data_IF_123449575787
#
_entry.id   IF_123449575787
#
_cell.length_a   1.000
_cell.length_b   1.000
_cell.length_c   1.000
_cell.angle_alpha   90.00
_cell.angle_beta   90.00
_cell.angle_gamma   90.00
#
_symmetry.space_group_name_H-M   'P 1'
#
loop_
_entity.id
_entity.type
_entity.pdbx_description
1 polymer ?
#
# COMPACT_ATOMS: atom_id res chain seq x y z
N UNK A 1 -40.43 49.63 13.56
CA UNK A 1 -40.92 50.05 12.36
C UNK A 1 -39.40 50.21 11.39
N UNK A 2 -38.99 49.42 10.60
CA UNK A 2 -38.41 49.59 9.31
C UNK A 2 -37.07 49.31 9.03
N UNK A 3 -35.80 48.42 8.69
CA UNK A 3 -35.20 48.35 8.11
C UNK A 3 -33.57 48.93 8.53
N UNK A 4 -32.55 48.29 8.36
CA UNK A 4 -31.78 48.54 6.80
C UNK A 4 -30.92 46.71 6.77
N UNK A 5 -30.56 45.66 6.59
CA UNK A 5 -29.41 46.13 5.24
C UNK A 5 -28.42 46.54 5.19
N UNK A 6 -27.30 45.75 5.20
CA UNK A 6 -25.70 45.23 4.57
C UNK A 6 -25.21 44.44 5.16
N UNK A 7 -25.02 43.28 4.07
CA UNK A 7 -24.41 42.54 2.97
C UNK A 7 -22.65 42.44 3.27
N UNK A 8 -22.26 41.26 2.76
CA UNK A 8 -20.92 40.81 2.37
C UNK A 8 -20.05 40.12 3.10
N UNK A 9 -19.79 38.67 2.81
CA UNK A 9 -19.69 38.81 1.19
C UNK A 9 -19.34 36.84 1.14
N UNK A 10 -19.52 36.61 0.12
CA UNK A 10 -19.58 35.40 -0.31
C UNK A 10 -17.86 34.97 -0.38
N UNK A 11 -17.60 33.42 -0.59
CA UNK A 11 -16.46 32.70 -1.10
C UNK A 11 -16.76 31.82 -0.63
N UNK A 12 -17.65 30.30 -1.81
CA UNK A 12 -17.30 30.09 -2.51
C UNK A 12 -17.81 28.95 -2.85
N UNK A 13 -18.98 28.58 -3.40
CA UNK A 13 -19.80 27.60 -3.78
C UNK A 13 -19.05 26.50 -4.90
N UNK A 14 -18.47 25.23 -4.24
CA UNK A 14 -18.16 24.23 -5.03
C UNK A 14 -18.58 23.03 -4.86
N UNK A 15 -19.79 22.53 -5.07
CA UNK A 15 -20.83 21.05 -5.54
C UNK A 15 -19.24 19.99 -5.01
N UNK A 16 -19.90 19.55 -3.70
CA UNK A 16 -19.56 18.12 -3.06
C UNK A 16 -21.07 17.36 -2.95
N UNK A 17 -21.09 16.83 -4.51
CA UNK A 17 -22.07 15.83 -5.54
C UNK A 17 -21.60 14.78 -4.30
N UNK A 18 -22.68 14.24 -3.29
CA UNK A 18 -23.18 13.05 -2.90
C UNK A 18 -22.02 12.08 -2.63
N UNK A 19 -21.55 11.30 -1.54
CA UNK A 19 -21.83 9.75 -1.09
C UNK A 19 -22.82 10.31 0.38
N UNK A 20 -23.77 10.16 -0.31
CA UNK A 20 -25.27 10.00 0.86
C UNK A 20 -25.34 8.00 1.36
N UNK A 21 -24.40 7.24 2.04
CA UNK A 21 -24.75 6.15 2.54
C UNK A 21 -24.49 6.02 3.68
N UNK A 22 -25.36 6.12 5.29
CA UNK A 22 -25.89 5.54 6.43
C UNK A 22 -26.67 5.85 7.24
N UNK A 23 -28.17 5.94 6.96
CA UNK A 23 -29.27 6.44 7.64
C UNK A 23 -30.30 5.35 6.84
N UNK A 24 -30.24 4.01 6.90
CA UNK A 24 -30.79 2.68 6.91
C UNK A 24 -31.34 1.93 7.44
N UNK A 25 -31.51 2.30 9.02
CA UNK A 25 -31.71 0.99 10.02
C UNK A 25 -32.32 2.71 11.24
N UNK A 26 -33.56 2.93 11.03
CA UNK A 26 -34.91 3.61 11.82
C UNK A 26 -35.67 3.17 10.53
N UNK A 27 -36.90 2.28 11.31
CA UNK A 27 -38.30 1.66 10.96
C UNK A 27 -38.43 0.48 10.93
N UNK A 28 -38.33 -0.31 11.17
CA UNK A 28 -39.17 -1.47 11.38
C UNK A 28 -39.07 -2.11 12.62
N UNK A 29 -40.07 -1.76 14.01
CA UNK A 29 -40.56 -2.45 14.59
C UNK A 29 -41.15 -1.63 15.58
N UNK A 30 -42.77 -1.83 15.41
CA UNK A 30 -43.39 -0.94 16.61
C UNK A 30 -43.47 -1.56 18.48
N UNK A 31 -42.62 -2.53 18.71
CA UNK A 31 -42.98 -3.46 19.88
C UNK A 31 -41.41 -3.41 20.52
N UNK A 32 -41.00 -2.10 21.37
CA UNK A 32 -40.50 -2.96 22.51
C UNK A 32 -40.14 -1.25 23.01
N UNK A 33 -40.73 -0.85 24.00
CA UNK A 33 -40.73 0.41 24.64
C UNK A 33 -39.13 0.08 25.44
N UNK A 34 -38.26 -0.01 25.22
CA UNK A 34 -36.60 0.00 25.65
C UNK A 34 -36.43 1.81 25.65
N UNK A 35 -36.22 2.03 26.87
CA UNK A 35 -35.69 3.59 27.31
C UNK A 35 -34.71 3.97 26.08
N UNK A 36 -35.32 5.08 25.01
CA UNK A 36 -34.46 5.77 24.21
C UNK A 36 -32.63 6.17 24.61
N UNK A 37 -32.47 6.55 25.65
CA UNK A 37 -31.10 6.67 26.43
C UNK A 37 -30.32 5.71 26.71
N UNK A 38 -30.93 4.24 27.05
CA UNK A 38 -29.98 3.23 26.44
C UNK A 38 -29.37 3.39 25.26
N UNK A 39 -30.29 2.69 24.79
CA UNK A 39 -30.44 2.38 23.15
C UNK A 39 -29.52 3.66 22.11
N UNK A 40 -29.47 4.79 22.91
CA UNK A 40 -28.52 5.95 22.37
C UNK A 40 -27.04 5.66 22.82
N UNK A 41 -27.08 5.56 23.76
CA UNK A 41 -26.01 4.70 24.61
C UNK A 41 -24.92 3.50 24.27
N UNK A 42 -25.69 2.71 23.90
CA UNK A 42 -25.28 1.36 23.19
C UNK A 42 -24.88 1.91 21.57
N UNK A 43 -25.74 2.71 20.87
CA UNK A 43 -25.15 3.15 19.70
C UNK A 43 -23.93 3.57 19.66
N UNK A 44 -23.72 4.78 20.58
CA UNK A 44 -22.64 5.93 20.73
C UNK A 44 -21.26 4.60 20.93
N UNK A 45 -21.89 3.85 21.51
CA UNK A 45 -20.10 3.25 22.11
C UNK A 45 -20.01 2.03 20.84
N UNK A 46 -20.62 1.58 20.27
CA UNK A 46 -20.69 0.67 18.81
C UNK A 46 -20.13 1.60 17.89
N UNK A 47 -20.38 2.52 17.61
CA UNK A 47 -19.90 3.53 16.86
C UNK A 47 -18.27 4.27 16.93
N UNK A 48 -17.74 4.47 18.78
CA UNK A 48 -16.70 4.55 19.00
C UNK A 48 -15.81 3.72 18.98
N UNK A 49 -16.31 2.06 18.94
CA UNK A 49 -15.33 0.88 18.88
C UNK A 49 -14.95 0.94 17.46
N UNK A 50 -15.61 1.01 16.82
CA UNK A 50 -15.95 1.24 14.79
C UNK A 50 -14.14 2.12 14.66
N UNK A 51 -14.77 3.33 15.30
CA UNK A 51 -13.64 4.56 14.79
C UNK A 51 -12.58 4.06 15.67
N UNK A 52 -12.58 3.73 16.57
CA UNK A 52 -11.46 3.49 18.03
C UNK A 52 -10.39 2.28 16.91
N UNK A 53 -11.35 1.12 16.36
CA UNK A 53 -10.27 0.04 15.80
C UNK A 53 -9.69 0.22 14.01
N UNK A 54 -10.99 1.95 13.26
CA UNK A 54 -10.29 1.91 12.30
C UNK A 54 -9.13 2.69 12.49
N UNK A 55 -8.83 3.67 13.78
CA UNK A 55 -7.66 4.48 13.99
C UNK A 55 -6.59 3.70 14.23
N UNK A 56 -6.95 2.17 15.09
CA UNK A 56 -5.83 1.30 15.56
C UNK A 56 -5.25 0.54 14.28
N UNK A 57 -6.24 0.46 13.44
CA UNK A 57 -5.60 -0.07 11.80
C UNK A 57 -4.90 0.48 11.30
N UNK A 58 -5.52 1.97 10.71
CA UNK A 58 -4.60 2.53 9.79
C UNK A 58 -4.31 4.18 9.87
N UNK A 59 -3.92 4.32 11.80
CA UNK A 59 -3.13 6.00 12.12
C UNK A 59 -2.00 4.81 12.70
N UNK A 60 -1.04 5.58 13.08
CA UNK A 60 0.19 5.08 13.68
C UNK A 60 0.02 5.59 15.54
N UNK A 61 -1.20 5.64 15.84
CA UNK A 61 -1.37 6.08 17.24
C UNK A 61 -1.30 4.45 17.49
N UNK A 62 -0.97 4.67 19.05
CA UNK A 62 -1.09 3.63 19.87
C UNK A 62 -2.61 3.51 20.58
N UNK A 63 -3.22 2.35 20.94
CA UNK A 63 -4.39 2.56 21.72
C UNK A 63 -4.74 3.24 22.78
N UNK A 64 -3.92 2.88 23.74
CA UNK A 64 -3.77 3.83 24.80
C UNK A 64 -3.67 5.98 24.38
N UNK A 65 -3.22 6.08 23.31
CA UNK A 65 -3.81 7.32 22.76
C UNK A 65 -4.60 7.88 22.02
N UNK A 66 -5.59 6.52 21.15
CA UNK A 66 -6.64 6.60 20.75
C UNK A 66 -7.60 6.57 21.79
N UNK A 67 -7.34 5.99 22.80
CA UNK A 67 -8.40 5.73 24.50
C UNK A 67 -8.57 6.88 25.09
N UNK A 68 -7.52 7.98 24.87
CA UNK A 68 -7.35 9.64 25.21
C UNK A 68 -8.29 10.46 24.39
N UNK A 69 -8.20 10.14 23.28
CA UNK A 69 -9.29 11.02 22.21
C UNK A 69 -10.33 11.29 22.08
N UNK A 70 -11.43 12.44 22.56
CA UNK A 70 -12.74 12.79 21.45
C UNK A 70 -13.14 12.13 20.68
N UNK A 71 -14.46 11.93 20.64
CA UNK A 71 -14.86 11.46 19.71
C UNK A 71 -15.17 12.33 18.56
N UNK A 72 -14.88 13.88 18.60
CA UNK A 72 -14.63 14.18 17.75
C UNK A 72 -13.55 14.83 16.79
N UNK A 73 -11.85 14.44 17.55
CA UNK A 73 -10.83 14.31 17.43
C UNK A 73 -10.51 13.32 16.41
N UNK A 74 -11.24 12.01 17.05
CA UNK A 74 -11.09 10.62 16.31
C UNK A 74 -11.67 10.93 14.60
N UNK A 75 -13.07 11.73 14.56
CA UNK A 75 -13.60 12.38 13.43
C UNK A 75 -12.96 12.84 12.61
N UNK A 76 -12.35 14.03 12.81
CA UNK A 76 -11.05 14.58 12.22
C UNK A 76 -9.85 13.54 12.23
N UNK A 77 -9.21 12.96 12.77
CA UNK A 77 -8.23 12.36 12.17
C UNK A 77 -8.88 11.27 11.02
N UNK A 78 -9.87 10.57 11.65
CA UNK A 78 -10.56 10.21 10.05
C UNK A 78 -10.74 10.66 8.73
N UNK A 79 -11.27 12.30 9.48
CA UNK A 79 -11.51 12.91 7.83
C UNK A 79 -10.74 13.66 7.33
N UNK A 80 -9.20 13.66 8.18
CA UNK A 80 -7.90 13.80 6.80
C UNK A 80 -7.17 13.10 6.52
N UNK A 81 -6.46 12.14 6.83
CA UNK A 81 -5.43 11.65 6.74
C UNK A 81 -6.15 9.90 6.63
N UNK A 82 -7.27 9.66 7.51
CA UNK A 82 -7.50 8.24 7.32
C UNK A 82 -8.20 8.41 6.18
N UNK A 83 -9.22 9.54 6.12
CA UNK A 83 -10.31 9.50 4.31
C UNK A 83 -8.96 9.75 3.27
N UNK A 84 -7.85 10.42 3.48
CA UNK A 84 -7.19 10.61 2.14
C UNK A 84 -6.61 8.77 1.92
N UNK A 85 -6.06 8.12 3.00
CA UNK A 85 -6.00 6.54 3.31
C UNK A 85 -6.89 5.82 2.33
N UNK A 86 -8.14 5.83 3.08
CA UNK A 86 -9.31 5.17 2.54
C UNK A 86 -10.00 4.85 0.71
N UNK A 87 -9.50 6.65 0.39
CA UNK A 87 -9.85 7.01 -0.85
C UNK A 87 -8.62 6.17 -2.08
N UNK A 88 -7.71 6.25 -1.24
CA UNK A 88 -6.32 5.73 -2.09
C UNK A 88 -6.64 4.41 -1.75
N UNK A 89 -7.18 3.63 -1.43
CA UNK A 89 -7.08 2.18 -1.30
C UNK A 89 -7.70 1.84 -2.67
N UNK A 90 -6.98 0.61 -3.53
CA UNK A 90 -7.57 0.11 -4.44
C UNK A 90 -8.63 -0.43 -4.74
N UNK A 91 -9.62 -0.28 -5.30
CA UNK A 91 -11.08 -0.87 -5.18
C UNK A 91 -11.56 -1.19 -6.38
N UNK A 92 -11.88 -2.60 -6.93
CA UNK A 92 -12.58 -3.09 -8.20
C UNK A 92 -14.46 -3.32 -8.33
N UNK A 93 -15.06 -3.02 -9.12
CA UNK A 93 -16.24 -3.86 -9.15
C UNK A 93 -16.97 -2.69 -8.21
N UNK A 94 -17.24 -1.81 -7.87
CA UNK A 94 -17.45 -0.41 -7.26
C UNK A 94 -18.99 0.24 -8.30
N UNK A 95 -20.26 -0.28 -7.76
CA UNK A 95 -21.25 0.48 -8.14
C UNK A 95 -22.16 -0.39 -8.93
N UNK A 96 -21.86 -1.44 -9.12
CA UNK A 96 -22.50 -2.34 -9.84
C UNK A 96 -23.19 -3.40 -9.28
N UNK A 97 -23.68 -2.96 -8.20
CA UNK A 97 -24.86 -3.77 -7.21
C UNK A 97 -24.42 -5.27 -6.68
N UNK A 98 -23.16 -5.86 -6.96
CA UNK A 98 -22.68 -7.11 -6.26
C UNK A 98 -22.08 -7.11 -4.62
N UNK A 99 -22.15 -7.98 -4.24
CA UNK A 99 -22.01 -8.41 -3.08
C UNK A 99 -20.08 -8.25 -2.66
N UNK A 100 -19.73 -8.12 -1.69
CA UNK A 100 -18.68 -7.88 -1.08
C UNK A 100 -18.09 -9.35 -1.39
N UNK A 101 -16.53 -9.32 -1.89
CA UNK A 101 -16.36 -10.82 -1.77
C UNK A 101 -15.99 -11.67 -0.66
N UNK A 102 -16.43 -12.88 0.00
CA UNK A 102 -16.49 -13.07 0.94
C UNK A 102 -15.07 -13.19 1.79
N UNK A 103 -15.05 -12.37 2.92
CA UNK A 103 -14.34 -12.01 3.52
C UNK A 103 -13.54 -13.63 4.41
N UNK A 104 -14.31 -14.15 4.78
CA UNK A 104 -13.88 -16.14 4.93
C UNK A 104 -12.76 -16.35 3.68
N UNK A 105 -13.01 -16.58 2.88
CA UNK A 105 -12.12 -16.67 1.23
C UNK A 105 -10.96 -15.80 1.05
N UNK A 106 -11.07 -14.59 1.55
CA UNK A 106 -10.30 -13.53 1.11
C UNK A 106 -8.73 -13.93 0.88
N UNK A 107 -8.48 -14.03 2.43
CA UNK A 107 -7.22 -14.57 2.99
C UNK A 107 -6.42 -15.54 1.81
N UNK A 108 -7.42 -16.47 1.63
CA UNK A 108 -6.88 -17.29 0.68
C UNK A 108 -6.31 -17.15 -0.22
N UNK A 109 -7.51 -16.61 -1.27
CA UNK A 109 -7.43 -15.99 -2.37
C UNK A 109 -6.29 -15.01 -2.75
N UNK A 110 -6.05 -14.20 -1.71
CA UNK A 110 -5.16 -13.01 -1.35
C UNK A 110 -3.19 -13.85 -1.53
N UNK A 111 -3.11 -14.79 -0.41
CA UNK A 111 -2.12 -15.92 -0.75
C UNK A 111 -1.88 -16.54 -1.77
N UNK A 112 -2.84 -17.28 -2.62
CA UNK A 112 -2.64 -17.17 -4.26
C UNK A 112 -2.37 -16.81 -5.21
N UNK A 113 -2.64 -15.66 -5.35
CA UNK A 113 -2.25 -14.62 -6.14
C UNK A 113 -1.17 -14.32 -5.98
N UNK A 114 -0.72 -14.02 -4.84
CA UNK A 114 0.91 -13.81 -4.32
C UNK A 114 1.93 -15.16 -4.59
N UNK A 115 1.29 -16.32 -4.39
CA UNK A 115 2.00 -17.17 -5.26
C UNK A 115 2.15 -17.27 -6.34
N UNK A 116 1.19 -17.09 -7.23
CA UNK A 116 1.29 -16.52 -8.71
C UNK A 116 2.16 -15.69 -8.92
N UNK A 117 2.41 -14.76 -8.44
CA UNK A 117 3.73 -13.18 -9.01
C UNK A 117 4.52 -14.04 -8.29
N UNK A 118 4.82 -14.95 -7.44
CA UNK A 118 6.10 -14.99 -6.88
C UNK A 118 6.64 -15.89 -8.07
N UNK A 119 5.72 -16.93 -8.76
CA UNK A 119 6.47 -17.16 -10.02
C UNK A 119 5.93 -16.48 -11.52
N UNK A 120 5.66 -15.49 -11.47
CA UNK A 120 5.85 -14.22 -12.87
C UNK A 120 4.38 -14.40 -13.59
N UNK A 121 3.49 -14.90 -12.83
CA UNK A 121 2.39 -15.59 -13.32
C UNK A 121 1.42 -14.68 -13.77
N UNK A 122 1.69 -13.43 -13.98
CA UNK A 122 0.53 -12.55 -13.76
C UNK A 122 -0.98 -12.47 -14.45
N UNK A 123 -0.82 -12.87 -15.88
CA UNK A 123 -1.57 -13.06 -16.40
C UNK A 123 -2.92 -13.97 -15.82
N UNK A 124 -2.50 -15.14 -15.09
CA UNK A 124 -3.70 -15.73 -14.50
C UNK A 124 -4.02 -15.17 -13.34
N UNK A 125 -3.34 -14.23 -12.66
CA UNK A 125 -3.95 -13.60 -11.54
C UNK A 125 -5.17 -12.27 -12.13
N UNK A 126 -4.96 -11.74 -13.38
CA UNK A 126 -5.59 -11.22 -14.18
C UNK A 126 -6.90 -11.79 -14.43
N UNK A 127 -7.07 -13.41 -14.79
CA UNK A 127 -7.91 -13.76 -14.88
C UNK A 127 -8.64 -14.35 -14.12
N UNK A 128 -8.26 -14.91 -12.87
CA UNK A 128 -8.60 -14.99 -11.74
C UNK A 128 -9.73 -14.31 -11.03
N UNK A 129 -9.01 -12.97 -10.85
CA UNK A 129 -9.76 -11.53 -10.38
C UNK A 129 -10.57 -11.16 -11.31
N UNK A 130 -10.73 -11.04 -12.79
CA UNK A 130 -11.68 -10.52 -13.32
C UNK A 130 -12.96 -11.49 -13.47
N UNK A 131 -13.00 -13.01 -12.92
CA UNK A 131 -13.76 -14.37 -12.78
C UNK A 131 -14.71 -13.86 -11.73
N UNK A 132 -14.11 -13.56 -10.77
CA UNK A 132 -14.76 -13.41 -9.27
C UNK A 132 -15.40 -11.77 -9.35
N UNK A 133 -14.62 -10.71 -10.44
CA UNK A 133 -14.92 -9.75 -10.39
C UNK A 133 -16.70 -9.49 -11.37
N UNK A 134 -16.60 -10.89 -11.91
CA UNK A 134 -18.23 -10.72 -12.01
C UNK A 134 -19.58 -11.08 -11.53
N UNK A 135 -19.29 -11.49 -10.65
CA UNK A 135 -19.93 -11.52 -9.54
C UNK A 135 -20.16 -10.89 -8.07
N UNK A 136 -18.75 -10.66 -8.28
CA UNK A 136 -18.24 -9.68 -6.24
C UNK A 136 -17.70 -8.20 -6.70
N UNK A 137 -17.64 -7.51 -5.75
CA UNK A 137 -17.02 -6.59 -5.62
C UNK A 137 -15.60 -6.70 -4.44
N UNK A 138 -14.52 -5.70 -4.39
CA UNK A 138 -13.42 -5.98 -3.80
C UNK A 138 -12.97 -3.98 -3.61
N UNK A 139 -13.76 -4.38 -2.18
CA UNK A 139 -13.78 -2.88 -2.13
C UNK A 139 -13.24 -2.31 -0.60
N UNK A 140 -13.41 -3.60 0.18
CA UNK A 140 -12.77 -3.40 2.32
C UNK A 140 -12.46 -4.57 2.35
N UNK A 141 -11.86 -4.33 3.55
CA UNK A 141 -11.14 -5.61 4.12
C UNK A 141 -9.45 -5.84 3.57
N UNK A 142 -9.54 -6.85 3.61
CA UNK A 142 -8.75 -8.50 2.30
C UNK A 142 -8.93 -7.80 1.29
N UNK A 143 -9.78 -7.68 0.60
CA UNK A 143 -10.33 -7.61 -0.67
C UNK A 143 -9.52 -6.06 -1.10
N UNK A 144 -8.97 -4.74 -0.73
CA UNK A 144 -8.83 -4.01 -1.00
C UNK A 144 -7.19 -4.75 -1.79
N UNK A 145 -6.51 -5.48 -0.64
CA UNK A 145 -5.27 -5.92 -0.85
C UNK A 145 -5.18 -6.81 -2.52
N UNK A 146 -6.75 -7.64 -2.48
CA UNK A 146 -6.78 -8.32 -3.78
C UNK A 146 -6.46 -7.28 -4.79
N UNK A 147 -7.31 -6.11 -4.69
CA UNK A 147 -7.66 -4.96 -5.71
C UNK A 147 -6.49 -4.39 -6.10
N UNK A 148 -5.70 -4.26 -5.44
CA UNK A 148 -3.99 -3.78 -5.15
C UNK A 148 -3.14 -4.57 -5.82
N UNK A 149 -3.64 -6.60 -5.89
CA UNK A 149 -2.63 -7.47 -6.39
C UNK A 149 -2.97 -7.34 -7.82
N UNK A 150 -4.39 -7.07 -8.41
CA UNK A 150 -5.20 -7.22 -9.63
C UNK A 150 -4.46 -5.73 -10.08
N UNK A 151 -4.29 -4.93 -9.96
CA UNK A 151 -3.82 -3.56 -10.33
C UNK A 151 -2.10 -3.74 -10.51
N UNK A 152 -1.22 -4.69 -9.94
CA UNK A 152 -0.08 -4.47 -10.00
C UNK A 152 0.20 -5.61 -10.97
N UNK A 153 -0.41 -6.84 -10.95
CA UNK A 153 -0.48 -7.73 -12.17
C UNK A 153 -0.50 -7.21 -13.21
N UNK A 154 -1.48 -5.74 -13.31
CA UNK A 154 -1.90 -5.08 -14.94
C UNK A 154 -0.46 -4.33 -15.13
N UNK A 155 0.38 -3.73 -13.74
CA UNK A 155 1.69 -2.94 -13.97
C UNK A 155 3.07 -3.29 -14.58
N UNK A 156 2.99 -4.42 -14.04
CA UNK A 156 3.88 -6.02 -14.57
C UNK A 156 3.44 -6.40 -15.60
N UNK A 157 2.42 -6.48 -16.63
CA UNK A 157 2.28 -6.83 -17.55
C UNK A 157 2.90 -5.85 -18.02
N UNK A 158 2.02 -4.48 -17.86
CA UNK A 158 2.78 -3.29 -19.05
C UNK A 158 4.33 -3.24 -18.97
N UNK A 159 5.02 -3.74 -18.22
CA UNK A 159 6.39 -3.17 -17.93
C UNK A 159 6.97 -4.40 -18.94
N UNK A 160 6.56 -6.02 -19.03
CA UNK A 160 6.67 -6.14 -20.11
C UNK A 160 7.12 -5.93 -21.80
N UNK A 161 6.17 -5.24 -21.67
CA UNK A 161 6.18 -4.46 -23.37
C UNK A 161 6.41 -3.07 -23.16
N UNK A 162 7.05 -2.44 -22.01
CA UNK A 162 7.27 -0.93 -22.20
C UNK A 162 8.68 -1.28 -22.55
N UNK A 163 9.54 0.16 -23.23
CA UNK A 163 10.72 0.48 -23.32
C UNK A 163 11.55 0.36 -21.64
N UNK A 164 12.47 -0.43 -21.73
CA UNK A 164 13.46 -0.41 -20.57
C UNK A 164 13.50 0.75 -19.67
N UNK A 165 13.82 1.84 -20.43
CA UNK A 165 13.79 3.14 -19.09
C UNK A 165 12.81 3.71 -18.25
N UNK A 166 11.43 2.94 -19.04
CA UNK A 166 10.09 3.44 -18.70
C UNK A 166 9.77 2.20 -17.21
N UNK A 167 10.46 0.91 -17.20
CA UNK A 167 9.72 -0.16 -16.99
C UNK A 167 9.94 0.28 -15.40
N UNK A 168 11.25 0.74 -14.82
CA UNK A 168 11.07 1.31 -13.41
C UNK A 168 10.26 2.16 -12.55
N UNK A 169 9.99 3.13 -13.70
CA UNK A 169 8.78 4.75 -13.29
C UNK A 169 7.49 4.00 -13.19
N UNK A 170 7.26 2.71 -14.28
CA UNK A 170 5.53 2.24 -14.13
C UNK A 170 5.56 0.83 -12.76
N UNK A 171 6.48 0.57 -12.86
CA UNK A 171 6.37 -0.46 -11.53
C UNK A 171 6.50 0.47 -10.10
N UNK A 172 6.95 1.48 -10.05
CA UNK A 172 6.37 2.56 -8.37
C UNK A 172 5.14 3.01 -8.41
N UNK A 173 4.61 2.55 -9.40
CA UNK A 173 2.81 2.50 -9.14
C UNK A 173 2.53 1.48 -8.46
N UNK A 174 2.79 0.54 -8.14
CA UNK A 174 2.36 -0.77 -7.68
C UNK A 174 2.12 -0.41 -5.72
N UNK A 175 0.78 -1.19 -5.24
CA UNK A 175 -0.22 -0.60 -4.50
C UNK A 175 -0.16 -2.04 -3.45
N UNK A 176 0.64 -3.03 -3.53
CA UNK A 176 0.87 -4.45 -2.58
C UNK A 176 2.14 -4.15 -1.95
N UNK A 177 2.68 -4.49 -1.16
CA UNK A 177 3.29 -4.24 -0.07
C UNK A 177 4.66 -4.99 -0.84
N UNK A 178 4.13 -6.54 -0.68
CA UNK A 178 4.32 -7.90 -1.43
C UNK A 178 4.75 -7.89 -2.82
N UNK A 179 3.76 -7.42 -3.86
CA UNK A 179 3.73 -7.43 -5.20
C UNK A 179 5.04 -6.25 -5.55
N UNK A 180 4.87 -5.14 -4.80
CA UNK A 180 6.14 -4.29 -5.00
C UNK A 180 7.65 -4.60 -4.71
N UNK A 181 7.89 -5.79 -4.08
CA UNK A 181 9.00 -6.89 -3.43
C UNK A 181 8.89 -7.58 -4.77
N UNK A 182 7.92 -8.48 -5.30
CA UNK A 182 7.88 -9.40 -6.41
C UNK A 182 8.24 -8.47 -7.70
N UNK A 183 7.70 -7.34 -7.48
CA UNK A 183 7.52 -6.90 -8.87
C UNK A 183 8.80 -6.30 -9.52
N UNK A 184 9.32 -5.76 -8.16
CA UNK A 184 10.85 -4.66 -8.70
C UNK A 184 12.03 -5.97 -8.47
N UNK A 185 12.19 -7.00 -8.07
CA UNK A 185 12.93 -7.86 -8.10
C UNK A 185 12.75 -8.37 -9.67
N UNK A 186 11.82 -8.88 -10.32
CA UNK A 186 11.49 -9.25 -11.51
C UNK A 186 11.98 -7.97 -12.71
N UNK A 187 12.19 -7.25 -12.50
CA UNK A 187 12.62 -6.06 -13.08
C UNK A 187 14.20 -6.29 -13.72
N UNK A 188 14.47 -5.66 -14.84
CA UNK A 188 16.08 -5.49 -15.12
C UNK A 188 17.21 -4.54 -14.13
N UNK A 189 18.00 -4.55 -13.52
CA UNK A 189 18.79 -4.60 -12.20
C UNK A 189 18.83 -2.85 -12.82
N UNK A 190 19.06 -2.41 -13.72
CA UNK A 190 19.23 -0.75 -13.93
C UNK A 190 18.14 -0.47 -13.86
N UNK A 191 16.85 -0.71 -14.35
CA UNK A 191 15.62 -0.43 -14.30
C UNK A 191 15.11 -0.11 -12.41
N UNK A 192 15.13 -1.11 -11.54
CA UNK A 192 15.44 -1.56 -10.39
C UNK A 192 15.62 -0.46 -9.63
N UNK A 193 17.24 0.21 -9.93
CA UNK A 193 17.57 1.32 -9.27
C UNK A 193 16.64 2.86 -9.26
N UNK A 194 15.35 2.84 -10.09
CA UNK A 194 14.64 3.82 -9.95
C UNK A 194 13.81 3.50 -8.86
N UNK A 195 13.48 2.93 -8.90
CA UNK A 195 11.97 1.93 -7.79
C UNK A 195 13.10 1.85 -6.29
N UNK A 196 14.11 1.94 -6.18
CA UNK A 196 14.45 1.22 -4.78
C UNK A 196 15.21 2.59 -4.55
N UNK A 197 15.09 3.17 -3.09
CA UNK A 197 15.58 4.40 -2.61
C UNK A 197 16.99 4.10 -2.11
N UNK A 198 17.34 3.50 -1.26
CA UNK A 198 18.69 3.25 -0.73
C UNK A 198 19.89 2.43 -1.70
N UNK A 199 20.55 3.12 -1.92
CA UNK A 199 22.31 2.73 -2.54
C UNK A 199 22.68 1.30 -2.08
N UNK A 200 22.79 2.02 -1.19
CA UNK A 200 23.66 0.41 -0.24
C UNK A 200 22.72 -0.70 -0.43
N UNK A 201 21.26 -0.76 -0.58
CA UNK A 201 20.30 -1.82 -0.66
C UNK A 201 20.87 -2.64 -1.79
N UNK A 202 20.76 -4.12 -1.89
CA UNK A 202 21.48 -5.19 -2.50
C UNK A 202 20.57 -5.52 -3.76
N UNK A 203 21.26 -5.55 -5.06
CA UNK A 203 20.35 -5.83 -5.99
C UNK A 203 20.83 -7.27 -6.84
N UNK A 204 19.99 -8.13 -6.64
CA UNK A 204 20.01 -9.43 -6.75
C UNK A 204 19.88 -9.54 -8.16
N UNK A 205 20.63 -9.90 -9.39
CA UNK A 205 20.28 -10.15 -10.63
C UNK A 205 19.57 -12.21 -10.11
N UNK A 206 18.11 -12.41 -10.33
CA UNK A 206 17.99 -13.62 -10.08
C UNK A 206 16.92 -13.88 -11.50
N UNK A 207 17.15 -15.61 -11.70
CA UNK A 207 16.46 -16.20 -12.59
C UNK A 207 15.70 -17.03 -11.88
N UNK A 208 14.46 -16.67 -11.40
CA UNK A 208 13.08 -17.44 -11.24
C UNK A 208 12.03 -17.09 -9.82
N UNK A 209 11.72 -17.62 -9.45
CA UNK A 209 10.92 -17.16 -8.42
C UNK A 209 11.36 -16.27 -7.17
N UNK A 210 10.64 -15.46 -6.69
CA UNK A 210 10.85 -14.17 -5.28
C UNK A 210 9.44 -15.12 -4.37
N UNK A 211 10.55 -16.14 -3.62
CA UNK A 211 8.84 -16.62 -3.14
C UNK A 211 8.75 -15.64 -1.55
N UNK A 212 7.88 -15.27 -1.23
CA UNK A 212 7.25 -14.75 0.23
C UNK A 212 7.24 -15.38 1.44
N UNK A 213 8.40 -15.09 2.49
CA UNK A 213 8.20 -16.08 3.72
C UNK A 213 7.46 -15.58 4.51
N UNK A 214 7.58 -14.45 4.87
CA UNK A 214 6.89 -13.34 6.17
C UNK A 214 6.88 -12.08 6.13
N UNK A 215 5.98 -11.36 6.64
CA UNK A 215 5.55 -10.07 6.02
C UNK A 215 5.45 -9.91 7.51
N UNK A 216 5.64 -8.52 7.93
CA UNK A 216 5.72 -8.60 9.35
C UNK A 216 5.47 -6.33 9.42
N UNK A 217 4.47 -5.61 9.53
CA UNK A 217 4.41 -4.41 10.10
C UNK A 217 4.84 -4.17 10.79
N UNK A 218 6.04 -2.88 10.84
CA UNK A 218 6.72 -2.09 11.96
C UNK A 218 5.51 -1.18 12.00
N UNK A 219 5.68 -0.70 13.03
CA UNK A 219 5.27 0.66 13.76
C UNK A 219 5.74 1.06 15.11
N UNK A 220 5.92 2.40 15.26
CA UNK A 220 6.10 2.62 16.24
C UNK A 220 7.39 2.57 16.86
N UNK A 221 7.97 1.92 18.26
CA UNK A 221 8.66 2.24 18.78
C UNK A 221 9.67 0.23 18.70
N UNK A 222 9.31 -0.18 17.57
CA UNK A 222 9.51 -1.20 17.17
C UNK A 222 11.58 -1.35 17.46
N UNK A 223 11.59 -2.54 18.00
CA UNK A 223 13.49 -2.83 18.02
C UNK A 223 14.28 -2.78 16.99
N UNK A 224 13.28 -3.26 15.73
CA UNK A 224 13.99 -3.25 14.23
C UNK A 224 14.83 -2.02 14.03
N UNK A 225 16.33 -2.24 13.82
CA UNK A 225 17.02 -1.19 13.76
C UNK A 225 16.67 0.23 12.66
N UNK A 226 16.27 -0.96 11.56
CA UNK A 226 16.00 -0.29 10.29
C UNK A 226 14.92 0.68 10.39
N UNK A 227 13.56 0.52 11.32
CA UNK A 227 12.76 1.32 11.54
C UNK A 227 13.12 2.78 11.83
N UNK A 228 13.99 2.95 12.86
CA UNK A 228 14.40 4.06 13.13
C UNK A 228 15.12 4.73 11.61
N UNK A 229 16.10 4.09 10.95
CA UNK A 229 16.84 4.78 10.08
C UNK A 229 15.55 5.05 8.73
N UNK A 230 14.73 4.43 8.69
CA UNK A 230 13.84 4.75 7.80
C UNK A 230 12.66 6.17 8.18
N UNK A 231 12.45 6.01 9.43
CA UNK A 231 11.70 7.23 10.24
C UNK A 231 12.86 8.27 10.01
N UNK A 232 13.94 8.11 10.27
CA UNK A 232 14.67 9.55 10.15
C UNK A 232 15.17 10.07 8.59
N UNK A 233 15.38 9.39 7.65
CA UNK A 233 15.43 9.53 6.04
C UNK A 233 14.20 9.82 5.51
N UNK A 234 12.99 9.21 5.76
CA UNK A 234 12.13 8.93 4.90
C UNK A 234 10.66 10.23 5.84
N UNK A 235 10.75 11.55 5.55
CA UNK A 235 9.70 12.27 6.29
C UNK A 235 8.32 11.65 5.59
N UNK A 236 7.32 11.06 6.81
CA UNK A 236 6.32 10.90 6.72
C UNK A 236 5.86 9.37 6.54
N UNK A 237 6.78 8.37 6.40
CA UNK A 237 6.86 7.00 6.98
C UNK A 237 6.19 6.49 8.32
N UNK A 238 4.83 6.33 7.63
CA UNK A 238 3.48 5.84 9.01
C UNK A 238 3.98 4.10 9.05
N UNK A 239 4.24 3.45 8.12
CA UNK A 239 4.01 2.05 8.65
C UNK A 239 5.61 1.58 7.57
N UNK A 240 5.93 0.54 8.11
CA UNK A 240 6.84 0.00 7.42
C UNK A 240 7.06 -1.62 7.14
N UNK A 241 6.73 -1.98 6.04
CA UNK A 241 6.51 -3.74 5.88
C UNK A 241 7.92 -4.26 5.60
N UNK A 242 8.33 -4.86 6.81
CA UNK A 242 9.41 -5.84 6.88
C UNK A 242 8.65 -6.64 5.74
N UNK A 243 9.56 -7.35 4.68
CA UNK A 243 8.78 -8.54 3.91
C UNK A 243 10.43 -9.57 3.76
N UNK A 244 10.43 -10.62 4.45
CA UNK A 244 11.64 -11.40 4.08
C UNK A 244 10.84 -12.62 2.85
N UNK A 245 11.60 -12.54 2.30
CA UNK A 245 11.80 -13.57 0.98
C UNK A 245 12.78 -14.46 0.11
N UNK A 246 12.37 -15.24 -0.14
CA UNK A 246 13.35 -16.07 -0.58
C UNK A 246 13.71 -16.17 -2.24
N UNK A 247 14.59 -16.37 -2.93
CA UNK A 247 15.40 -16.10 -4.47
C UNK A 247 15.91 -17.44 -4.42
N UNK A 248 16.39 -18.03 -5.52
CA UNK A 248 16.85 -19.15 -5.83
C UNK A 248 16.87 -20.38 -4.73
N UNK A 249 16.02 -20.67 -4.09
CA UNK A 249 15.59 -21.63 -3.38
C UNK A 249 16.06 -21.19 -2.17
N UNK A 250 17.44 -20.59 -1.92
CA UNK A 250 17.92 -20.83 -0.24
C UNK A 250 18.95 -19.52 -0.04
N UNK A 251 18.62 -18.43 -0.90
CA UNK A 251 18.83 -16.98 -0.65
C UNK A 251 17.67 -16.36 0.20
N UNK A 252 17.44 -16.13 1.77
CA UNK A 252 17.07 -15.58 2.50
C UNK A 252 17.03 -13.98 2.21
N UNK A 253 16.59 -13.04 2.16
CA UNK A 253 16.74 -11.42 2.11
C UNK A 253 15.62 -10.73 2.58
N UNK A 254 16.11 -9.56 3.19
CA UNK A 254 14.90 -8.75 3.93
C UNK A 254 14.56 -7.51 2.92
N UNK A 255 13.55 -7.31 2.52
CA UNK A 255 13.04 -6.00 1.99
C UNK A 255 12.24 -5.12 2.69
N UNK A 256 12.39 -3.74 2.87
CA UNK A 256 11.39 -2.99 3.35
C UNK A 256 11.18 -1.84 3.10
N UNK A 257 9.32 -2.10 2.60
CA UNK A 257 8.42 -1.31 1.94
C UNK A 257 7.56 -0.12 2.64
N UNK A 258 7.76 1.24 2.68
CA UNK A 258 6.93 2.31 3.61
C UNK A 258 6.07 2.39 2.73
N UNK A 259 4.83 2.71 3.74
CA UNK A 259 3.29 3.01 3.53
C UNK A 259 3.42 4.11 4.35
N UNK A 260 2.97 5.08 3.30
CA UNK A 260 2.24 6.47 3.88
C UNK A 260 1.04 7.06 4.35
N UNK A 261 0.71 7.67 4.96
CA UNK A 261 -0.52 8.03 5.38
C UNK A 261 -1.50 7.88 4.41
N UNK A 262 -1.61 8.30 2.94
CA UNK A 262 -2.42 8.25 1.87
C UNK A 262 -2.51 7.09 1.37
N UNK A 263 -1.64 5.50 1.79
CA UNK A 263 -1.83 4.16 0.93
C UNK A 263 -1.02 4.64 -0.08
N UNK A 264 0.00 5.34 -0.21
CA UNK A 264 1.14 5.32 -1.07
C UNK A 264 2.21 4.42 -0.57
N UNK A 265 3.08 3.63 -1.56
CA UNK A 265 3.85 2.83 -1.12
C UNK A 265 5.34 3.47 -1.70
N UNK A 266 6.63 3.00 -1.25
CA UNK A 266 7.99 3.33 -1.62
C UNK A 266 8.87 2.44 -1.09
N UNK A 267 9.67 1.71 -2.26
CA UNK A 267 10.52 0.58 -2.00
C UNK A 267 11.88 1.60 -1.54
N UNK A 268 11.98 1.22 -0.14
CA UNK A 268 13.48 1.78 0.69
C UNK A 268 14.86 1.01 0.16
N UNK A 269 14.20 -0.64 0.65
CA UNK A 269 15.46 -1.11 0.12
C UNK A 269 15.27 -2.61 0.65
N UNK A 270 17.05 -3.40 0.07
CA UNK A 270 16.84 -5.11 0.44
C UNK A 270 18.05 -5.04 0.88
N UNK A 271 18.01 -6.39 1.87
CA UNK A 271 19.20 -6.38 3.23
C UNK A 271 19.25 -8.29 3.17
N UNK A 272 20.63 -8.35 3.69
CA UNK A 272 20.46 -9.81 4.12
C UNK A 272 20.15 -9.71 5.49
N UNK A 273 19.64 -10.88 5.93
CA UNK A 273 19.45 -11.13 7.41
C UNK A 273 20.91 -11.14 8.41
N UNK A 274 20.31 -10.78 9.64
CA UNK A 274 22.08 -10.41 10.03
C UNK A 274 22.85 -11.65 9.98
N UNK A 275 24.27 -11.29 10.22
CA UNK A 275 25.05 -11.71 10.19
C UNK A 275 25.09 -13.25 9.03
N UNK A 276 24.50 -13.00 7.97
CA UNK A 276 24.83 -13.43 6.53
C UNK A 276 25.56 -12.41 5.53
N UNK A 277 26.25 -12.94 4.80
CA UNK A 277 26.20 -12.14 3.53
C UNK A 277 26.19 -12.84 2.52
N UNK A 278 25.64 -12.39 1.43
CA UNK A 278 25.61 -12.56 0.00
C UNK A 278 26.46 -12.13 -1.06
N UNK A 279 26.76 -12.76 -1.73
CA UNK A 279 27.68 -12.37 -2.92
C UNK A 279 26.79 -11.39 -3.80
N UNK A 280 25.73 -11.15 -3.95
CA UNK A 280 24.73 -9.92 -4.67
C UNK A 280 25.74 -8.73 -3.86
N UNK A 281 25.94 -7.11 -5.42
CA UNK A 281 26.44 -5.90 -5.16
C UNK A 281 25.07 -5.50 -4.93
N UNK A 282 25.78 -4.11 -4.14
CA UNK A 282 24.77 -2.93 -4.42
C UNK A 282 24.33 -1.77 -5.32
N UNK A 283 23.11 -1.79 -5.65
CA UNK A 283 22.88 -0.61 -6.12
C UNK A 283 24.38 0.35 -6.69
N UNK A 284 24.68 1.21 -5.33
CA UNK A 284 25.97 1.72 -5.67
C UNK A 284 27.05 0.99 -6.51
N UNK A 285 27.35 -0.24 -6.19
CA UNK A 285 28.41 -0.54 -6.76
C UNK A 285 28.54 -0.58 -8.58
N UNK A 286 26.59 -0.93 -8.91
CA UNK A 286 26.32 -0.98 -9.97
C UNK A 286 26.51 0.15 -11.12
N UNK A 287 26.03 1.15 -10.41
CA UNK A 287 26.20 3.14 -10.66
C UNK A 287 28.10 2.62 -10.80
N UNK A 288 28.36 3.17 -10.39
CA UNK A 288 29.81 3.06 -10.27
C UNK A 288 30.76 2.16 -11.69
N UNK A 289 30.53 1.36 -11.66
CA UNK A 289 30.66 0.07 -12.91
C UNK A 289 29.96 0.97 -13.86
N UNK A 290 28.95 1.60 -13.93
CA UNK A 290 28.33 2.44 -15.39
C UNK A 290 29.21 3.50 -15.98
N UNK A 291 29.24 4.40 -14.89
CA UNK A 291 30.28 5.45 -14.68
C UNK A 291 31.74 4.69 -15.37
N UNK A 292 32.38 3.87 -14.61
CA UNK A 292 33.59 3.55 -15.35
C UNK A 292 33.85 2.98 -16.78
N UNK A 293 32.91 2.14 -16.86
CA UNK A 293 32.47 2.01 -18.79
C UNK A 293 32.27 3.07 -19.29
N UNK A 294 31.05 4.30 -19.44
CA UNK A 294 31.07 5.60 -19.81
C UNK A 294 32.07 6.13 -20.02
N UNK A 295 33.05 6.74 -18.95
CA UNK A 295 34.04 6.87 -19.42
C UNK A 295 35.14 6.40 -20.04
N UNK A 296 35.49 5.36 -19.92
CA UNK A 296 35.93 4.23 -20.82
C UNK A 296 35.72 4.65 -22.33
N UNK A 297 34.37 4.52 -22.76
CA UNK A 297 34.07 4.26 -23.92
C UNK A 297 34.41 6.50 -24.60
N UNK A 298 33.91 6.93 -23.76
CA UNK A 298 34.26 8.42 -24.20
C UNK A 298 35.87 8.69 -24.49
N UNK A 299 36.88 7.91 -23.63
CA UNK A 299 38.11 7.84 -24.18
C UNK A 299 38.71 7.40 -25.12
N UNK A 300 38.29 6.16 -25.82
CA UNK A 300 38.09 5.45 -27.34
C UNK A 300 37.76 6.34 -28.46
N UNK A 301 36.82 7.57 -28.09
CA UNK A 301 36.12 8.24 -29.39
C UNK A 301 37.38 9.43 -29.83
N UNK A 302 38.01 9.82 -28.47
CA UNK A 302 38.61 11.26 -28.48
C UNK A 302 39.96 10.42 -28.70
N UNK A 303 40.63 9.30 -28.30
CA UNK A 303 41.60 8.94 -29.17
C UNK A 303 42.36 8.69 -30.49
N UNK A 304 41.11 8.91 -31.41
CA UNK A 304 41.09 8.79 -32.76
C UNK A 304 40.68 9.69 -33.69
N UNK A 305 41.84 10.53 -33.09
CA UNK A 305 41.77 11.86 -34.08
C UNK A 305 43.59 12.13 -34.25
#
# INVERSE_FOLDING_TARGET
MKKEKVLLGLLGATVVVGIGTSIWFAVANPFATEDKTVKEKVIKQKEEKKIDKHLEKYTPLKKEEISKMTIDEKKDMMGGDGANYESNLMKIGQGQGKEEYPEDKAKAFEKELIQLASSASYDKILNKVKNEVKNYQFTTGTNTNIASIYYDASIMMSTLTAPDFQKGKIAKGMRHPEMMVIGTIMLPEKERRAVIHDFDSLSPIVNGEVKILDHEVLRGESDDPMLKTIQNTMVGAERVHKIEFQIEKKNNLIAYVIEYNNATLEYYGIYAPKDKTYHYKTIQFFKEMDKDFDKHQSLKTDGGK
#
